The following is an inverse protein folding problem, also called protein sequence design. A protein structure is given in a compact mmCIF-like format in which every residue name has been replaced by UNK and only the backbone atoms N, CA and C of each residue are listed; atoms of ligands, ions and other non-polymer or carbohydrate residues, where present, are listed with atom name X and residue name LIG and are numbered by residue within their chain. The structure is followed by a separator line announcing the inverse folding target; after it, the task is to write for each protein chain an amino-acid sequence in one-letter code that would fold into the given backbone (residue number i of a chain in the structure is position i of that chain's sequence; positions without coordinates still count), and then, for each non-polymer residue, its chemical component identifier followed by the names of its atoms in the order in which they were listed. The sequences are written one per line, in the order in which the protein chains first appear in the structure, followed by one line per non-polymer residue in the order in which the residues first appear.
data_IF_330650257767
#
_entry.id   IF_330650257767
#
_cell.length_a   1.000
_cell.length_b   1.000
_cell.length_c   1.000
_cell.angle_alpha   90.00
_cell.angle_beta   90.00
_cell.angle_gamma   90.00
#
_symmetry.space_group_name_H-M   'P 1'
#
loop_
_entity.id
_entity.type
_entity.pdbx_description
1 polymer ?
#
# COMPACT_ATOMS: atom_id res chain seq x y z
N UNK A 1 41.67 44.50 -43.60
CA UNK A 1 41.32 44.04 -42.49
C UNK A 1 40.00 44.03 -41.79
N UNK A 2 38.73 43.35 -42.57
CA UNK A 2 37.62 43.47 -41.86
C UNK A 2 37.03 42.00 -42.23
N UNK A 3 37.39 40.95 -42.03
CA UNK A 3 36.98 39.67 -42.35
C UNK A 3 37.01 38.80 -40.62
N UNK A 4 37.52 39.32 -39.64
CA UNK A 4 37.96 38.81 -38.63
C UNK A 4 37.10 38.68 -37.53
N UNK A 5 35.96 39.70 -37.22
CA UNK A 5 34.83 40.54 -36.37
C UNK A 5 33.86 39.69 -36.20
N UNK A 6 33.19 38.87 -37.61
CA UNK A 6 32.10 37.99 -37.53
C UNK A 6 31.79 36.60 -37.44
N UNK A 7 33.02 36.44 -36.39
CA UNK A 7 33.09 34.81 -35.99
C UNK A 7 33.21 34.86 -34.20
N UNK A 8 33.13 35.99 -33.94
CA UNK A 8 33.58 36.13 -32.44
C UNK A 8 31.99 36.46 -31.63
N UNK A 9 30.87 36.93 -32.79
CA UNK A 9 29.56 37.21 -31.96
C UNK A 9 28.79 35.52 -31.91
N UNK A 10 28.90 35.28 -33.04
CA UNK A 10 28.25 33.67 -33.28
C UNK A 10 28.92 32.70 -31.98
N UNK A 11 30.07 33.02 -31.52
CA UNK A 11 30.30 32.07 -30.54
C UNK A 11 29.51 32.40 -28.95
N UNK A 12 29.61 33.94 -28.87
CA UNK A 12 29.00 34.32 -27.75
C UNK A 12 27.39 33.83 -27.72
N UNK A 13 26.93 34.09 -29.09
CA UNK A 13 25.15 33.83 -28.65
C UNK A 13 24.79 31.96 -28.62
N UNK A 14 25.47 31.31 -29.15
CA UNK A 14 25.72 30.00 -29.15
C UNK A 14 26.14 29.52 -27.95
N UNK A 15 27.04 30.33 -26.94
CA UNK A 15 27.24 29.75 -25.82
C UNK A 15 25.98 30.33 -24.64
N UNK A 16 25.66 31.86 -24.70
CA UNK A 16 24.18 31.95 -24.00
C UNK A 16 23.36 30.73 -24.23
N UNK A 17 23.08 30.87 -25.33
CA UNK A 17 21.56 29.62 -25.51
C UNK A 17 21.92 28.09 -24.98
N UNK A 18 23.28 27.85 -25.37
CA UNK A 18 23.81 26.28 -24.12
C UNK A 18 23.69 27.01 -23.01
N UNK A 19 23.92 27.60 -22.31
CA UNK A 19 23.73 28.28 -20.78
C UNK A 19 22.38 28.32 -20.69
N UNK A 20 21.54 28.69 -21.00
CA UNK A 20 19.61 28.49 -20.96
C UNK A 20 19.14 27.16 -20.98
N UNK A 21 19.60 26.90 -21.78
CA UNK A 21 19.59 25.17 -22.62
C UNK A 21 19.70 24.43 -21.31
N UNK A 22 21.10 24.43 -21.10
CA UNK A 22 21.26 23.81 -19.98
C UNK A 22 20.97 24.28 -18.62
N UNK A 23 20.01 25.06 -18.31
CA UNK A 23 20.04 25.62 -16.44
C UNK A 23 18.00 24.73 -16.96
N UNK A 24 17.56 24.93 -17.92
CA UNK A 24 16.56 24.14 -18.52
C UNK A 24 16.19 22.87 -17.98
N UNK A 25 17.46 22.09 -19.21
CA UNK A 25 17.73 20.59 -18.82
C UNK A 25 17.49 19.98 -17.53
N UNK A 26 18.75 21.04 -16.40
CA UNK A 26 19.23 20.55 -15.35
C UNK A 26 17.41 21.14 -14.26
N UNK A 27 16.99 21.81 -14.58
CA UNK A 27 15.80 22.02 -13.77
C UNK A 27 14.52 20.65 -14.11
N UNK A 28 14.56 20.48 -15.24
CA UNK A 28 13.54 19.16 -15.38
C UNK A 28 14.45 18.04 -14.82
N UNK A 29 15.95 17.84 -15.20
CA UNK A 29 16.04 16.55 -13.99
C UNK A 29 15.91 17.12 -12.82
N UNK A 30 16.30 17.49 -12.29
CA UNK A 30 15.81 18.07 -10.72
C UNK A 30 14.79 17.82 -10.69
N UNK A 31 13.75 18.45 -11.09
CA UNK A 31 11.90 17.86 -11.60
C UNK A 31 11.87 16.42 -11.55
N UNK A 32 12.12 16.01 -12.62
CA UNK A 32 11.84 14.84 -12.52
C UNK A 32 12.67 13.73 -10.99
N UNK A 33 13.57 13.83 -10.79
CA UNK A 33 14.18 13.50 -9.10
C UNK A 33 13.32 13.33 -8.29
N UNK A 34 12.79 14.74 -8.26
CA UNK A 34 11.89 15.35 -7.15
C UNK A 34 10.40 14.34 -7.37
N UNK A 35 9.86 14.67 -8.19
CA UNK A 35 9.03 13.27 -8.93
C UNK A 35 8.94 12.14 -8.84
N UNK A 36 10.01 11.56 -8.53
CA UNK A 36 10.49 10.08 -8.68
C UNK A 36 10.52 9.71 -7.04
N UNK A 37 11.03 10.54 -6.46
CA UNK A 37 11.00 10.28 -4.91
C UNK A 37 9.95 10.21 -4.48
N UNK A 38 8.75 10.81 -4.69
CA UNK A 38 7.47 11.17 -4.70
C UNK A 38 6.62 9.58 -4.95
N UNK A 39 7.15 8.80 -5.73
CA UNK A 39 6.97 7.96 -6.83
C UNK A 39 5.68 8.51 -8.09
N UNK A 40 5.69 9.72 -8.05
CA UNK A 40 5.05 10.30 -9.36
C UNK A 40 5.62 10.08 -10.47
N UNK A 41 5.44 8.57 -11.04
CA UNK A 41 6.21 7.91 -12.14
C UNK A 41 5.69 8.48 -13.86
N UNK A 42 4.69 8.96 -13.59
CA UNK A 42 4.18 10.28 -15.34
C UNK A 42 4.94 11.12 -14.80
N UNK A 43 4.52 12.10 -14.45
CA UNK A 43 5.39 13.17 -14.15
C UNK A 43 7.00 13.38 -14.22
N UNK A 44 7.23 12.13 -13.39
CA UNK A 44 9.25 11.87 -13.44
C UNK A 44 9.50 11.62 -14.92
N UNK A 45 8.87 10.81 -15.74
CA UNK A 45 9.03 10.07 -17.29
C UNK A 45 9.25 11.26 -17.71
N UNK A 46 8.34 12.35 -18.18
CA UNK A 46 8.01 13.02 -18.69
C UNK A 46 9.46 14.31 -18.39
N UNK A 47 9.90 14.68 -17.78
CA UNK A 47 10.45 15.36 -16.40
C UNK A 47 12.28 14.95 -17.49
N UNK A 48 12.24 13.76 -16.80
CA UNK A 48 13.40 13.06 -17.19
C UNK A 48 13.64 12.70 -18.58
N UNK A 49 12.99 12.49 -19.32
CA UNK A 49 12.94 12.28 -20.78
C UNK A 49 13.41 13.76 -21.49
N UNK A 50 12.30 14.57 -20.72
CA UNK A 50 13.18 15.93 -21.63
C UNK A 50 14.76 16.55 -21.24
N UNK A 51 15.20 16.11 -20.45
CA UNK A 51 16.31 16.42 -19.49
C UNK A 51 17.45 15.15 -20.65
N UNK A 52 17.04 14.33 -21.30
CA UNK A 52 17.97 13.58 -21.91
C UNK A 52 18.29 14.26 -23.23
N UNK A 53 17.53 14.98 -23.60
CA UNK A 53 17.72 16.16 -24.99
C UNK A 53 19.33 16.79 -25.04
N UNK A 54 19.71 17.04 -23.74
CA UNK A 54 20.67 17.76 -23.19
C UNK A 54 22.12 17.27 -22.93
N UNK A 55 23.02 16.94 -23.73
CA UNK A 55 24.13 16.19 -23.61
C UNK A 55 24.76 16.93 -22.22
N UNK A 56 24.44 17.28 -21.56
CA UNK A 56 25.27 18.22 -19.98
C UNK A 56 24.51 17.44 -19.47
N UNK A 57 23.10 16.32 -19.48
CA UNK A 57 22.49 15.99 -18.28
C UNK A 57 21.98 14.59 -18.59
N UNK A 58 22.31 13.89 -19.82
CA UNK A 58 21.91 12.73 -20.68
C UNK A 58 22.05 11.69 -20.18
N UNK A 59 23.75 11.47 -19.63
CA UNK A 59 24.11 10.51 -18.69
C UNK A 59 23.41 10.17 -17.79
N UNK A 60 23.11 11.11 -16.81
CA UNK A 60 22.33 11.30 -16.06
C UNK A 60 21.08 11.08 -15.71
N UNK A 61 20.48 11.61 -16.78
CA UNK A 61 19.03 11.43 -17.22
C UNK A 61 18.40 10.17 -17.86
N UNK A 62 19.28 9.51 -18.68
CA UNK A 62 19.01 8.29 -19.06
C UNK A 62 19.51 7.32 -18.17
N UNK A 63 20.47 7.51 -16.90
CA UNK A 63 20.27 6.28 -15.87
C UNK A 63 19.37 7.17 -14.78
N UNK A 64 18.56 8.04 -14.43
CA UNK A 64 17.43 7.85 -13.57
C UNK A 64 15.51 6.98 -14.61
N UNK A 65 16.43 7.61 -15.82
CA UNK A 65 14.74 6.74 -16.76
C UNK A 65 15.07 5.54 -17.17
N UNK A 66 16.19 5.19 -16.76
CA UNK A 66 16.69 3.14 -16.91
C UNK A 66 16.13 2.51 -15.53
N UNK A 67 16.23 3.40 -14.57
CA UNK A 67 16.18 2.94 -12.95
C UNK A 67 14.14 2.95 -12.32
N UNK A 68 13.65 4.31 -13.69
CA UNK A 68 12.01 4.53 -13.23
C UNK A 68 11.48 3.25 -14.24
N UNK A 69 12.16 2.88 -15.09
CA UNK A 69 11.44 2.03 -16.31
C UNK A 69 11.74 0.68 -15.39
N UNK A 70 13.11 0.15 -14.72
CA UNK A 70 12.83 -0.82 -14.00
C UNK A 70 12.31 -1.11 -12.91
N UNK A 71 11.68 -0.42 -12.28
CA UNK A 71 10.89 -0.06 -11.21
C UNK A 71 9.34 -0.73 -11.70
N UNK A 72 9.01 0.14 -12.81
CA UNK A 72 7.75 -0.25 -13.09
C UNK A 72 7.44 -1.23 -14.33
N UNK A 73 9.03 -2.13 -14.72
CA UNK A 73 8.91 -3.37 -15.23
C UNK A 73 8.74 -4.45 -14.28
N UNK A 74 9.43 -4.28 -13.13
CA UNK A 74 9.57 -5.45 -12.21
C UNK A 74 9.49 -5.45 -10.58
N UNK A 75 9.26 -4.29 -10.22
CA UNK A 75 9.66 -3.71 -8.70
C UNK A 75 8.47 -3.38 -7.78
N UNK A 76 7.23 -2.94 -9.23
CA UNK A 76 5.81 -1.81 -8.34
C UNK A 76 5.06 -2.75 -8.23
N UNK A 77 4.45 -3.89 -8.34
CA UNK A 77 3.96 -5.06 -7.57
C UNK A 77 4.18 -5.27 -6.36
N UNK A 78 3.62 -5.22 -5.35
CA UNK A 78 3.99 -5.12 -3.92
C UNK A 78 4.31 -3.82 -3.34
N UNK A 79 4.82 -3.34 -3.89
CA UNK A 79 5.45 -1.86 -3.09
C UNK A 79 3.80 -1.16 -2.94
N UNK A 80 2.88 -0.54 -3.47
CA UNK A 80 1.56 -0.69 -3.32
C UNK A 80 0.83 -1.45 -3.31
N UNK A 81 -0.40 -1.52 -2.46
CA UNK A 81 -1.68 -2.33 -3.06
C UNK A 81 -2.06 -2.07 -3.94
N UNK A 82 -2.16 -3.14 -4.78
CA UNK A 82 -3.05 -3.04 -6.08
C UNK A 82 -2.37 -2.95 -7.23
N UNK A 83 -1.24 -2.10 -7.37
CA UNK A 83 -0.20 -2.46 -8.55
C UNK A 83 0.12 -3.27 -9.45
N UNK A 84 0.92 -3.18 -10.08
CA UNK A 84 1.08 -4.16 -10.88
C UNK A 84 2.25 -4.14 -11.93
N UNK A 85 3.24 -4.83 -12.04
CA UNK A 85 4.41 -4.51 -12.80
C UNK A 85 3.22 -4.45 -14.21
N UNK A 86 4.34 -3.16 -14.85
CA UNK A 86 4.40 -2.73 -16.97
C UNK A 86 5.33 -3.83 -17.43
N UNK A 87 4.86 -5.15 -17.73
CA UNK A 87 6.40 -5.64 -18.55
C UNK A 87 6.95 -5.18 -19.95
N UNK A 88 5.82 -3.96 -20.50
CA UNK A 88 6.63 -2.90 -21.79
C UNK A 88 7.33 -2.63 -21.05
N UNK A 89 7.97 -1.74 -20.20
CA UNK A 89 9.28 -1.30 -19.35
C UNK A 89 10.18 -1.78 -19.21
N UNK A 90 10.57 -3.36 -19.19
CA UNK A 90 11.29 -3.81 -18.87
C UNK A 90 12.92 -4.16 -20.30
N UNK A 91 12.31 -3.79 -21.47
CA UNK A 91 13.37 -3.57 -22.29
C UNK A 91 13.71 -2.22 -22.40
N UNK A 92 12.78 -1.04 -21.93
CA UNK A 92 13.44 0.31 -22.07
C UNK A 92 14.12 0.60 -20.70
N UNK A 93 14.25 -0.11 -19.79
CA UNK A 93 14.96 -0.17 -18.85
C UNK A 93 16.50 -0.11 -18.87
N UNK A 94 16.44 -1.29 -20.05
CA UNK A 94 18.06 -1.83 -20.36
C UNK A 94 18.48 -0.76 -21.44
N UNK A 95 17.66 -0.15 -22.13
CA UNK A 95 18.11 0.13 -23.42
C UNK A 95 18.17 1.92 -22.69
N UNK A 96 17.85 2.38 -21.84
CA UNK A 96 18.19 3.52 -21.12
C UNK A 96 19.43 3.27 -20.49
N UNK A 97 19.60 2.49 -19.67
CA UNK A 97 20.63 2.15 -18.60
C UNK A 97 21.94 1.99 -19.31
N UNK A 98 22.10 1.26 -20.71
CA UNK A 98 23.00 1.14 -21.71
C UNK A 98 23.35 2.63 -23.02
N UNK A 99 22.35 3.35 -22.86
CA UNK A 99 22.08 5.08 -23.39
C UNK A 99 23.03 5.74 -22.22
N UNK A 100 22.75 5.52 -21.21
CA UNK A 100 23.53 6.21 -19.77
C UNK A 100 25.13 6.28 -20.33
N UNK A 101 25.54 4.84 -20.05
CA UNK A 101 26.70 4.11 -20.01
C UNK A 101 27.57 4.48 -21.63
N UNK A 102 26.69 4.62 -22.47
CA UNK A 102 27.27 5.44 -23.82
C UNK A 102 27.55 7.24 -23.71
N UNK A 103 26.74 7.66 -22.92
CA UNK A 103 27.23 8.95 -22.60
C UNK A 103 28.01 9.54 -21.66
N UNK A 104 27.91 8.61 -20.51
CA UNK A 104 29.54 8.06 -19.76
C UNK A 104 29.87 7.23 -19.09
N UNK A 105 30.86 6.40 -20.06
CA UNK A 105 31.29 5.15 -20.06
C UNK A 105 31.77 4.58 -18.32
N UNK A 106 32.39 5.84 -17.73
CA UNK A 106 33.08 5.94 -16.08
C UNK A 106 31.83 5.92 -15.17
N UNK A 107 30.58 5.70 -15.79
CA UNK A 107 29.57 6.06 -14.74
C UNK A 107 29.08 4.70 -13.76
N UNK A 108 29.51 4.72 -12.57
CA UNK A 108 29.70 3.65 -12.29
C UNK A 108 28.58 3.06 -11.55
N UNK A 109 27.06 3.88 -10.71
CA UNK A 109 25.99 4.04 -10.66
C UNK A 109 25.15 3.60 -11.90
N UNK A 110 25.46 4.03 -13.02
CA UNK A 110 24.63 3.29 -14.15
C UNK A 110 24.64 2.28 -14.53
N UNK A 111 26.25 1.47 -14.26
CA UNK A 111 26.65 0.19 -14.39
C UNK A 111 26.24 -0.86 -13.00
N UNK A 112 26.11 -0.18 -11.89
CA UNK A 112 25.42 -0.94 -10.67
C UNK A 112 24.01 -1.07 -11.38
N UNK A 113 23.41 -0.01 -11.66
CA UNK A 113 21.89 -0.09 -12.11
C UNK A 113 21.50 -1.01 -13.56
N UNK A 114 22.39 -0.98 -14.21
CA UNK A 114 22.06 -1.95 -15.45
C UNK A 114 22.41 -3.36 -15.06
N UNK A 115 23.36 -3.86 -14.09
CA UNK A 115 23.86 -5.38 -13.75
C UNK A 115 22.21 -5.75 -12.83
N UNK A 116 22.21 -4.75 -11.62
CA UNK A 116 20.47 -5.27 -11.34
C UNK A 116 19.43 -5.10 -12.19
N UNK A 117 19.24 -4.42 -13.27
CA UNK A 117 18.28 -4.63 -13.91
C UNK A 117 18.30 -5.89 -15.03
N UNK A 118 19.50 -6.18 -15.57
CA UNK A 118 19.66 -7.54 -15.44
C UNK A 118 19.53 -8.57 -15.16
N UNK A 119 19.67 -8.53 -13.71
CA UNK A 119 19.53 -9.43 -12.61
C UNK A 119 18.29 -9.76 -12.63
N UNK A 120 17.22 -8.57 -12.76
CA UNK A 120 15.44 -8.75 -12.56
C UNK A 120 14.93 -9.19 -13.75
N UNK A 121 15.89 -9.02 -14.99
CA UNK A 121 15.56 -10.14 -16.37
C UNK A 121 15.72 -11.48 -16.24
N UNK A 122 17.15 -12.02 -15.57
CA UNK A 122 17.04 -12.96 -15.39
C UNK A 122 16.41 -14.11 -14.39
N UNK A 123 16.20 -13.16 -13.01
CA UNK A 123 15.28 -13.79 -12.32
C UNK A 123 13.84 -14.77 -12.41
N UNK A 124 13.97 -15.40 -11.51
CA UNK A 124 12.33 -16.39 -11.59
C UNK A 124 11.27 -15.21 -10.87
N UNK A 125 12.11 -14.86 -9.88
CA UNK A 125 10.91 -13.81 -9.02
C UNK A 125 12.22 -12.51 -8.44
N UNK A 126 11.35 -11.32 -8.32
CA UNK A 126 12.13 -9.85 -8.02
C UNK A 126 11.19 -9.60 -6.91
N UNK A 127 12.00 -9.27 -5.75
CA UNK A 127 11.19 -8.57 -4.65
C UNK A 127 11.33 -7.61 -4.62
N UNK A 128 10.09 -6.88 -3.71
CA UNK A 128 9.98 -5.36 -3.73
C UNK A 128 11.18 -4.16 -3.46
N UNK A 129 11.06 -3.44 -4.06
CA UNK A 129 11.97 -2.29 -3.52
C UNK A 129 11.72 -1.56 -2.26
N UNK A 130 12.46 -2.12 -1.21
CA UNK A 130 12.94 -1.80 -0.22
C UNK A 130 12.08 -0.50 0.27
N UNK A 131 11.77 -0.22 1.34
CA UNK A 131 11.18 1.07 1.82
C UNK A 131 12.54 1.95 2.00
N UNK A 132 12.19 3.25 2.02
CA UNK A 132 13.07 4.20 1.95
C UNK A 132 13.82 4.46 3.53
N UNK A 133 14.76 4.10 3.82
CA UNK A 133 15.23 5.05 5.33
C UNK A 133 14.50 6.16 5.88
N UNK A 134 14.76 7.20 4.85
CA UNK A 134 14.15 8.12 5.95
C UNK A 134 12.70 7.83 5.96
N UNK A 135 11.82 7.37 5.16
CA UNK A 135 10.21 6.78 5.36
C UNK A 135 10.39 5.69 6.96
N UNK A 136 11.41 5.24 6.61
CA UNK A 136 11.04 4.35 8.08
C UNK A 136 11.69 5.26 9.37
N UNK A 137 12.71 5.83 9.20
CA UNK A 137 12.54 6.78 10.13
C UNK A 137 11.48 7.48 11.07
N UNK A 138 11.15 7.82 10.26
CA UNK A 138 10.02 9.07 9.80
C UNK A 138 8.67 8.23 10.70
N UNK A 139 8.39 6.78 10.33
CA UNK A 139 7.66 6.07 10.72
C UNK A 139 7.94 5.53 12.45
N UNK A 140 8.90 5.60 12.55
CA UNK A 140 9.51 5.50 13.89
C UNK A 140 9.29 6.53 14.71
N UNK A 141 9.07 7.39 14.17
CA UNK A 141 9.31 8.96 15.01
C UNK A 141 7.46 8.93 15.24
N UNK A 142 6.89 8.64 14.17
CA UNK A 142 5.32 9.04 14.25
C UNK A 142 5.33 7.64 15.73
N UNK A 143 5.51 6.64 15.84
CA UNK A 143 5.31 5.53 16.47
C UNK A 143 5.44 6.36 18.15
N UNK A 144 6.91 6.47 17.76
CA UNK A 144 7.24 7.32 19.59
C UNK A 144 6.06 8.67 19.75
N UNK A 145 5.91 9.20 19.31
CA UNK A 145 4.82 10.76 19.04
C UNK A 145 3.42 10.08 19.56
N UNK A 146 3.15 9.24 19.57
CA UNK A 146 1.82 8.22 19.76
C UNK A 146 1.37 8.52 21.19
N UNK A 147 2.84 8.56 22.05
CA UNK A 147 2.86 8.68 23.44
C UNK A 147 2.71 10.07 23.68
N UNK A 148 1.73 9.97 24.75
CA UNK A 148 0.97 11.28 25.86
C UNK A 148 2.10 12.52 25.94
N UNK A 149 3.56 11.67 26.19
CA UNK A 149 4.31 13.04 26.76
C UNK A 149 5.11 13.45 25.78
N UNK A 150 4.61 13.37 24.28
CA UNK A 150 5.28 13.81 23.01
C UNK A 150 4.23 15.01 23.01
N UNK A 151 5.30 16.64 23.14
CA UNK A 151 4.52 17.25 22.28
C UNK A 151 3.64 17.25 21.06
N UNK A 152 2.52 17.90 21.36
CA UNK A 152 1.50 17.46 19.76
C UNK A 152 1.93 18.03 18.75
N UNK A 153 2.41 19.41 19.01
CA UNK A 153 3.19 20.27 18.03
C UNK A 153 4.46 19.36 17.25
N UNK A 154 5.59 18.70 18.25
CA UNK A 154 6.08 17.93 17.53
C UNK A 154 5.93 17.06 16.62
N UNK A 155 4.98 15.96 16.81
CA UNK A 155 4.06 14.84 16.16
C UNK A 155 3.16 15.12 15.08
N UNK A 156 2.85 16.22 14.96
CA UNK A 156 2.08 17.15 13.67
C UNK A 156 3.34 17.31 12.59
N UNK A 157 4.59 18.02 13.35
CA UNK A 157 5.47 18.35 12.30
C UNK A 157 6.31 17.04 11.67
N UNK A 158 6.02 15.78 12.25
CA UNK A 158 7.06 14.39 11.77
C UNK A 158 5.72 14.07 11.07
N UNK A 159 4.52 14.06 11.11
CA UNK A 159 3.22 13.61 10.46
C UNK A 159 3.35 14.78 9.07
N UNK A 160 3.82 15.98 8.93
CA UNK A 160 3.74 16.93 7.83
C UNK A 160 4.66 16.36 7.10
N UNK A 161 6.03 16.00 8.04
CA UNK A 161 7.40 15.60 6.85
C UNK A 161 6.90 14.43 6.33
N UNK A 162 6.41 13.30 6.83
CA UNK A 162 5.88 12.02 6.49
C UNK A 162 4.98 12.05 5.30
N UNK A 163 3.81 13.00 5.25
CA UNK A 163 3.28 12.87 4.09
C UNK A 163 3.86 14.02 2.79
N UNK A 164 5.15 14.93 2.78
CA UNK A 164 5.59 15.30 1.96
C UNK A 164 6.63 14.46 1.37
N UNK A 165 7.17 13.13 2.10
CA UNK A 165 8.18 12.61 2.04
C UNK A 165 7.37 11.70 0.23
N UNK A 166 6.68 11.10 0.93
CA UNK A 166 5.79 10.47 -0.25
C UNK A 166 4.43 10.63 -0.56
N UNK A 167 3.73 10.75 -1.78
CA UNK A 167 2.63 11.58 -2.37
C UNK A 167 1.36 11.08 -2.71
N UNK A 168 1.34 9.42 -1.73
CA UNK A 168 0.25 8.65 -1.72
C UNK A 168 -0.58 8.83 -0.20
N UNK A 169 -2.04 8.12 -0.33
CA UNK A 169 -2.77 9.19 0.79
C UNK A 169 -2.54 8.29 1.77
N UNK A 170 -1.92 6.81 2.17
CA UNK A 170 -1.66 5.95 2.91
C UNK A 170 -1.25 7.32 4.25
N UNK A 171 0.11 8.34 4.24
CA UNK A 171 0.30 8.64 5.23
C UNK A 171 -0.71 9.48 5.83
N UNK A 172 -1.49 10.41 4.79
CA UNK A 172 -2.86 11.37 5.86
C UNK A 172 -3.44 10.43 6.19
N UNK A 173 -4.29 9.19 6.41
CA UNK A 173 -5.66 8.67 6.78
C UNK A 173 -4.70 7.71 7.81
N UNK A 174 -3.11 7.09 7.87
CA UNK A 174 -2.41 7.26 9.23
C UNK A 174 -2.36 8.38 10.13
N UNK A 175 -1.91 9.16 9.73
CA UNK A 175 -1.61 10.53 10.32
C UNK A 175 -2.91 10.95 11.22
N UNK A 176 -3.99 10.83 10.32
CA UNK A 176 -5.55 11.10 10.78
C UNK A 176 -5.77 10.47 12.37
N UNK A 177 -5.41 9.10 12.19
CA UNK A 177 -5.99 7.95 12.90
C UNK A 177 -5.31 8.66 14.24
N UNK A 178 -3.79 8.61 13.83
CA UNK A 178 -2.92 8.98 15.11
C UNK A 178 -3.31 9.92 15.59
N UNK A 179 -3.71 11.00 14.79
CA UNK A 179 -4.45 12.65 15.58
C UNK A 179 -5.40 12.05 16.62
N UNK A 180 -6.46 11.23 16.30
CA UNK A 180 -7.52 10.51 17.19
C UNK A 180 -7.57 10.14 18.20
N UNK A 181 -5.78 9.54 17.91
CA UNK A 181 -5.74 8.61 19.14
C UNK A 181 -5.32 9.61 20.23
N UNK A 182 -4.75 10.78 19.66
CA UNK A 182 -4.24 11.98 21.10
C UNK A 182 -5.36 12.88 20.99
N UNK A 183 -6.70 12.88 20.98
CA UNK A 183 -7.73 13.79 20.94
C UNK A 183 -7.57 15.04 20.08
N UNK A 184 -6.95 15.29 18.74
CA UNK A 184 -6.74 15.72 18.07
C UNK A 184 -7.49 15.92 17.02
N UNK A 185 -9.09 16.00 16.92
CA UNK A 185 -10.06 15.59 15.97
C UNK A 185 -10.07 15.99 14.64
N UNK A 186 -10.13 17.74 15.12
CA UNK A 186 -10.02 18.88 14.06
C UNK A 186 -8.99 18.66 13.05
N UNK A 187 -7.56 18.17 13.49
CA UNK A 187 -6.67 18.42 12.33
C UNK A 187 -6.83 16.71 11.99
N UNK A 188 -7.56 16.04 12.46
CA UNK A 188 -7.34 14.40 12.19
C UNK A 188 -8.54 14.95 10.95
N UNK A 189 -9.81 15.21 11.85
CA UNK A 189 -10.81 16.13 10.19
C UNK A 189 -9.89 16.42 8.63
N UNK A 190 -9.43 17.54 8.67
CA UNK A 190 -8.65 18.16 7.89
C UNK A 190 -7.44 17.28 6.88
N UNK A 191 -6.66 16.36 7.76
CA UNK A 191 -6.08 15.59 7.05
C UNK A 191 -6.55 14.12 6.29
N UNK A 192 -7.76 13.56 6.76
CA UNK A 192 -8.54 12.96 6.42
C UNK A 192 -9.25 13.40 4.96
N UNK A 193 -10.16 14.32 5.19
CA UNK A 193 -10.29 15.19 3.86
C UNK A 193 -9.25 15.22 3.04
N UNK A 194 -8.41 16.21 2.96
CA UNK A 194 -6.76 16.56 2.22
C UNK A 194 -6.39 15.26 1.32
N UNK A 195 -6.45 13.80 2.18
CA UNK A 195 -5.94 12.60 1.79
C UNK A 195 -6.92 12.18 0.31
N UNK A 196 -8.10 12.37 0.14
CA UNK A 196 -8.51 12.51 -1.08
C UNK A 196 -8.21 13.02 -2.45
N UNK A 197 -8.15 14.05 -2.27
CA UNK A 197 -7.50 14.99 -3.75
C UNK A 197 -5.65 14.28 -4.12
N UNK A 198 -5.46 13.85 -2.75
CA UNK A 198 -3.88 13.71 -2.61
C UNK A 198 -4.15 12.10 -3.25
N UNK A 199 -4.95 10.96 -2.74
CA UNK A 199 -5.18 9.72 -3.71
C UNK A 199 -5.54 9.72 -4.87
N UNK A 200 -6.30 10.45 -5.41
CA UNK A 200 -6.33 11.33 -6.78
C UNK A 200 -5.49 11.52 -7.72
N UNK A 201 -4.61 12.03 -7.46
CA UNK A 201 -3.34 12.35 -8.15
C UNK A 201 -2.81 11.78 -7.87
N UNK A 202 -2.07 10.75 -7.13
CA UNK A 202 -1.11 9.68 -7.39
C UNK A 202 -1.86 8.58 -7.73
N UNK A 203 -3.04 8.39 -7.98
CA UNK A 203 -3.48 7.13 -8.80
C UNK A 203 -3.47 7.81 -10.60
N UNK A 204 -3.56 9.10 -10.60
CA UNK A 204 -3.68 9.61 -11.75
C UNK A 204 -1.99 9.16 -12.19
N UNK A 205 -1.18 9.99 -11.61
CA UNK A 205 0.33 9.72 -11.70
C UNK A 205 1.13 8.48 -12.04
N UNK A 206 -0.31 7.71 -11.44
CA UNK A 206 0.39 5.93 -11.71
C UNK A 206 -0.71 5.23 -12.16
N UNK A 207 -1.59 5.77 -13.43
CA UNK A 207 -2.35 5.20 -13.59
C UNK A 207 -2.65 3.66 -14.39
N UNK A 208 -0.96 3.86 -15.18
CA UNK A 208 -0.64 2.63 -15.89
C UNK A 208 -0.14 0.89 -14.55
N UNK A 209 0.00 1.41 -13.37
CA UNK A 209 0.03 0.24 -12.73
C UNK A 209 -1.32 -0.07 -12.11
N UNK A 210 -2.26 0.29 -12.14
CA UNK A 210 -3.70 0.08 -11.76
C UNK A 210 -4.13 -0.81 -13.50
N UNK A 211 -3.99 -1.99 -13.50
CA UNK A 211 -4.10 -2.92 -14.28
C UNK A 211 -5.38 -3.34 -14.39
N UNK A 212 -6.39 -3.44 -15.82
CA UNK A 212 -7.75 -3.81 -15.12
C UNK A 212 -8.47 -2.49 -14.96
N UNK A 213 -9.71 -2.75 -15.50
CA UNK A 213 -11.12 -2.45 -15.90
C UNK A 213 -11.40 -2.37 -14.28
N UNK A 214 -12.14 -0.80 -13.49
CA UNK A 214 -12.42 -0.38 -12.74
C UNK A 214 -11.56 -0.67 -11.45
N UNK A 215 -10.04 -0.92 -11.52
CA UNK A 215 -9.29 -0.97 -10.48
C UNK A 215 -9.01 0.63 -10.13
N UNK A 216 -8.62 1.28 -11.08
CA UNK A 216 -8.20 2.52 -10.57
C UNK A 216 -9.39 3.41 -9.55
N UNK A 217 -10.89 3.09 -10.17
CA UNK A 217 -12.00 3.57 -10.04
C UNK A 217 -12.12 3.02 -8.33
N UNK A 218 -11.70 1.44 -8.19
CA UNK A 218 -11.75 0.62 -7.24
C UNK A 218 -11.23 1.83 -6.43
N UNK A 219 -9.81 2.05 -6.56
CA UNK A 219 -8.83 2.33 -5.77
C UNK A 219 -9.07 3.85 -4.91
N UNK A 220 -9.78 4.88 -5.91
CA UNK A 220 -10.39 6.10 -5.38
C UNK A 220 -11.84 5.78 -4.89
N UNK A 221 -12.84 4.98 -4.74
CA UNK A 221 -13.43 4.88 -4.08
C UNK A 221 -13.50 4.48 -2.31
N UNK A 222 -11.90 3.63 -2.73
CA UNK A 222 -11.94 3.05 -0.89
C UNK A 222 -10.85 4.19 -0.46
N UNK A 223 -9.71 4.94 -0.77
CA UNK A 223 -9.50 6.40 -0.39
C UNK A 223 -10.88 7.35 0.32
N UNK A 224 -11.94 7.70 -0.52
CA UNK A 224 -12.88 7.90 -0.01
C UNK A 224 -13.65 7.79 1.05
N UNK A 225 -13.59 5.92 1.30
CA UNK A 225 -14.54 5.50 2.19
C UNK A 225 -13.64 5.63 3.56
N UNK A 226 -12.32 5.59 3.32
CA UNK A 226 -11.65 5.58 4.50
C UNK A 226 -11.68 6.86 4.63
N UNK A 227 -11.50 7.91 4.14
CA UNK A 227 -11.66 9.18 4.47
C UNK A 227 -12.92 9.63 5.13
N UNK A 228 -13.79 9.62 4.89
CA UNK A 228 -15.37 9.38 5.15
C UNK A 228 -15.23 8.78 6.95
N UNK A 229 -14.92 7.46 6.95
CA UNK A 229 -14.90 6.32 8.27
C UNK A 229 -14.17 7.19 9.13
N UNK A 230 -12.94 7.79 9.00
CA UNK A 230 -11.96 8.87 9.74
C UNK A 230 -12.48 9.84 9.84
N UNK A 231 -12.98 10.92 9.49
CA UNK A 231 -13.73 11.80 9.52
C UNK A 231 -15.32 11.41 10.33
N UNK A 232 -15.86 10.44 10.11
CA UNK A 232 -17.29 10.46 10.93
C UNK A 232 -16.96 9.93 12.32
N UNK A 233 -16.05 8.95 12.95
CA UNK A 233 -14.58 8.29 13.83
C UNK A 233 -14.79 10.01 14.47
N UNK A 234 -13.50 10.92 13.91
CA UNK A 234 -13.65 12.24 14.72
C UNK A 234 -14.54 12.97 15.00
N UNK A 235 -15.80 12.72 14.53
CA UNK A 235 -17.10 13.56 14.83
C UNK A 235 -17.53 13.00 15.92
N UNK A 236 -17.70 11.80 15.64
CA UNK A 236 -18.53 10.65 16.81
C UNK A 236 -17.56 11.11 18.00
N UNK A 237 -16.04 11.13 18.02
CA UNK A 237 -15.61 11.21 19.19
C UNK A 237 -15.57 12.68 19.63
N UNK A 238 -15.68 14.00 19.03
CA UNK A 238 -16.13 14.89 19.48
C UNK A 238 -17.87 15.02 19.83
N UNK A 239 -18.85 13.98 19.72
CA UNK A 239 -20.10 13.97 20.25
C UNK A 239 -20.79 14.58 19.00
N UNK A 240 -20.63 14.65 18.05
CA UNK A 240 -20.86 15.56 16.80
C UNK A 240 -21.90 14.03 16.28
N UNK A 241 -22.85 13.22 16.92
CA UNK A 241 -23.68 12.33 16.25
C UNK A 241 -24.06 12.22 15.39
N UNK A 242 -24.56 13.57 14.81
CA UNK A 242 -25.26 13.77 13.43
C UNK A 242 -24.91 13.90 12.16
N UNK A 243 -23.33 14.37 12.05
CA UNK A 243 -22.27 14.57 11.48
C UNK A 243 -21.48 13.44 11.32
N UNK A 244 -21.28 12.13 12.32
CA UNK A 244 -20.92 11.00 12.52
C UNK A 244 -21.81 10.41 11.40
N UNK A 245 -23.20 10.27 11.63
CA UNK A 245 -24.31 9.17 11.36
C UNK A 245 -23.96 9.76 9.90
N UNK A 246 -23.82 11.18 8.87
CA UNK A 246 -23.82 11.42 7.73
C UNK A 246 -22.37 10.72 7.24
N UNK A 247 -21.78 10.70 8.14
CA UNK A 247 -20.01 10.35 7.54
C UNK A 247 -19.72 8.85 7.31
N UNK A 248 -19.93 8.12 8.45
CA UNK A 248 -20.10 6.80 8.77
C UNK A 248 -21.07 5.84 7.28
N UNK A 249 -22.06 6.02 7.38
CA UNK A 249 -22.97 5.98 5.99
C UNK A 249 -22.50 6.26 5.01
N UNK A 250 -21.73 7.44 4.23
CA UNK A 250 -21.47 7.56 3.36
C UNK A 250 -20.31 6.13 3.01
N UNK A 251 -19.00 6.15 4.23
CA UNK A 251 -17.90 5.22 4.04
C UNK A 251 -18.82 4.10 3.98
N UNK A 252 -20.14 2.75 4.42
CA UNK A 252 -20.37 2.54 4.65
C UNK A 252 -21.10 2.59 2.96
N UNK A 253 -21.73 3.37 2.54
CA UNK A 253 -22.16 2.85 1.47
C UNK A 253 -21.03 3.01 0.39
N UNK A 254 -19.84 3.49 0.43
CA UNK A 254 -19.05 3.86 -0.56
C UNK A 254 -17.92 1.86 -0.41
N UNK A 255 -18.26 1.21 0.98
CA UNK A 255 -17.16 0.11 1.48
C UNK A 255 -18.52 -1.17 0.98
N UNK A 256 -19.51 -0.68 0.73
CA UNK A 256 -20.79 -1.74 0.70
C UNK A 256 -21.08 -2.71 1.52
N UNK A 257 -20.48 -2.46 3.06
CA UNK A 257 -20.97 -2.77 4.19
C UNK A 257 -19.41 -3.82 4.64
N UNK A 258 -18.29 -3.87 3.68
CA UNK A 258 -17.34 -4.51 3.79
C UNK A 258 -16.23 -4.39 3.98
N UNK A 259 -16.25 -3.23 5.23
CA UNK A 259 -14.94 -2.90 6.32
C UNK A 259 -15.51 -3.06 7.57
N UNK A 260 -14.62 -3.91 8.04
CA UNK A 260 -14.64 -4.10 9.69
C UNK A 260 -14.95 -2.74 10.40
N UNK A 261 -13.89 -1.77 10.34
CA UNK A 261 -13.71 -0.62 11.42
C UNK A 261 -14.86 -0.11 11.13
N UNK A 262 -15.41 0.37 9.79
CA UNK A 262 -16.63 1.02 9.55
C UNK A 262 -17.71 0.84 10.39
N UNK A 263 -18.19 -0.65 10.25
CA UNK A 263 -19.23 -1.59 10.75
C UNK A 263 -18.92 -1.80 12.44
N UNK A 264 -17.81 -1.30 12.65
CA UNK A 264 -17.84 -1.35 14.46
C UNK A 264 -18.11 0.36 14.67
N UNK A 265 -17.63 1.31 14.16
CA UNK A 265 -18.27 2.60 14.23
C UNK A 265 -19.58 2.99 14.23
N UNK A 266 -20.03 2.40 13.28
CA UNK A 266 -21.66 2.32 12.98
C UNK A 266 -22.45 1.90 14.43
N UNK A 267 -21.16 1.02 14.64
CA UNK A 267 -22.49 0.15 15.91
C UNK A 267 -22.23 0.94 17.29
N UNK A 268 -20.79 1.42 17.29
CA UNK A 268 -20.98 2.53 18.51
C UNK A 268 -21.75 3.84 18.17
N UNK A 269 -21.70 4.30 17.09
CA UNK A 269 -22.43 5.45 16.98
C UNK A 269 -24.02 5.15 17.29
N UNK A 270 -24.58 4.00 17.00
CA UNK A 270 -26.50 3.60 17.42
C UNK A 270 -26.22 3.50 18.98
N UNK A 271 -25.42 2.57 19.47
CA UNK A 271 -25.33 2.53 20.86
C UNK A 271 -25.30 4.02 21.85
N UNK A 272 -24.63 5.08 21.08
CA UNK A 272 -24.49 6.35 21.59
C UNK A 272 -25.75 7.03 21.49
N UNK A 273 -26.49 6.53 20.67
CA UNK A 273 -27.59 6.66 20.49
C UNK A 273 -29.36 5.79 20.76
N UNK A 274 -28.96 5.28 21.51
CA UNK A 274 -29.05 3.84 22.47
C UNK A 274 -30.34 3.50 21.15
N UNK A 275 -29.57 2.76 20.14
CA UNK A 275 -30.32 2.75 19.02
C UNK A 275 -29.82 0.92 19.05
N UNK A 276 -30.08 0.11 20.28
CA UNK A 276 -29.84 -1.33 20.30
C UNK A 276 -29.46 -2.18 19.56
N UNK A 277 -30.87 -2.10 18.77
CA UNK A 277 -30.79 -3.17 17.95
C UNK A 277 -30.42 -3.16 16.59
N UNK A 278 -29.70 -1.84 15.79
CA UNK A 278 -29.07 -1.21 15.07
C UNK A 278 -27.59 -1.73 15.30
N UNK A 279 -27.07 -1.21 16.80
CA UNK A 279 -26.13 -1.28 17.03
C UNK A 279 -25.62 -3.22 17.35
N UNK A 280 -26.77 -3.80 17.49
CA UNK A 280 -26.44 -5.23 17.46
C UNK A 280 -26.27 -5.86 16.08
N UNK A 281 -26.94 -4.93 15.03
CA UNK A 281 -26.72 -5.86 13.58
C UNK A 281 -25.14 -5.21 13.04
N UNK A 282 -24.66 -3.91 13.03
CA UNK A 282 -23.86 -3.64 12.85
C UNK A 282 -22.36 -4.21 13.79
N UNK A 283 -22.23 -4.95 14.88
CA UNK A 283 -21.50 -5.64 15.35
C UNK A 283 -21.58 -7.13 14.84
N UNK A 284 -22.51 -7.58 14.56
CA UNK A 284 -22.77 -8.90 13.63
C UNK A 284 -22.08 -8.85 12.46
N UNK A 285 -22.40 -7.87 11.69
CA UNK A 285 -21.79 -7.52 10.42
C UNK A 285 -20.19 -7.17 10.78
N UNK A 286 -20.08 -6.27 11.07
CA UNK A 286 -18.07 -6.29 11.70
C UNK A 286 -17.67 -7.94 12.06
N UNK A 287 -18.04 -8.68 12.82
CA UNK A 287 -17.69 -9.92 13.56
C UNK A 287 -17.76 -10.60 12.47
N UNK A 288 -19.04 -10.74 11.73
CA UNK A 288 -18.96 -11.69 10.27
C UNK A 288 -17.91 -11.56 9.38
N UNK A 289 -17.24 -10.36 9.00
CA UNK A 289 -16.15 -9.94 8.89
C UNK A 289 -14.58 -11.03 8.99
N UNK A 290 -13.87 -11.30 7.69
CA UNK A 290 -12.54 -12.40 8.53
C UNK A 290 -11.37 -11.41 8.69
N UNK A 291 -11.82 -10.04 8.49
CA UNK A 291 -10.24 -8.85 8.73
C UNK A 291 -11.10 -7.94 10.43
N UNK A 292 -9.93 -7.67 10.34
CA UNK A 292 -10.26 -6.74 12.01
C UNK A 292 -9.45 -6.96 12.92
N UNK A 293 -8.70 -5.44 13.82
CA UNK A 293 -7.46 -6.07 14.85
C UNK A 293 -8.20 -6.66 15.59
N UNK A 294 -7.75 -7.64 16.49
CA UNK A 294 -7.74 -8.60 17.12
C UNK A 294 -8.41 -7.73 18.72
N UNK A 295 -7.66 -6.79 19.09
CA UNK A 295 -8.31 -5.71 20.25
C UNK A 295 -9.59 -5.35 20.02
N UNK A 296 -10.02 -4.85 18.32
CA UNK A 296 -11.50 -3.87 18.41
C UNK A 296 -12.25 -5.16 17.89
N UNK A 297 -11.90 -6.22 17.36
CA UNK A 297 -12.60 -7.58 17.34
C UNK A 297 -13.04 -8.32 18.77
N UNK A 298 -12.23 -7.88 20.13
CA UNK A 298 -12.69 -8.41 21.21
C UNK A 298 -13.75 -7.44 21.81
N UNK A 299 -13.24 -6.52 21.76
CA UNK A 299 -14.47 -5.20 22.26
C UNK A 299 -15.57 -5.05 21.83
N UNK A 300 -15.77 -5.56 20.52
CA UNK A 300 -16.85 -5.54 20.05
C UNK A 300 -17.81 -6.53 20.16
N UNK A 301 -17.21 -7.56 20.52
CA UNK A 301 -17.40 -9.38 21.23
C UNK A 301 -18.32 -9.00 22.72
N UNK A 302 -17.28 -8.29 23.21
CA UNK A 302 -18.05 -7.86 24.51
C UNK A 302 -18.94 -6.70 24.37
N UNK A 303 -18.91 -5.64 24.11
CA UNK A 303 -20.14 -4.99 23.80
C UNK A 303 -21.53 -6.03 23.09
N UNK A 304 -21.27 -6.48 21.49
CA UNK A 304 -22.40 -7.65 21.70
C UNK A 304 -23.08 -8.35 22.92
N UNK A 305 -21.76 -9.21 23.37
CA UNK A 305 -22.31 -9.84 24.52
C UNK A 305 -23.43 -8.84 25.79
N UNK A 306 -23.45 -7.58 26.22
CA UNK A 306 -23.60 -6.99 26.88
C UNK A 306 -25.11 -6.13 26.19
N UNK A 307 -25.32 -6.11 24.84
CA UNK A 307 -26.88 -6.01 24.34
C UNK A 307 -27.35 -7.52 24.39
N UNK A 308 -26.78 -7.98 23.72
CA UNK A 308 -27.36 -10.02 24.52
C UNK A 308 -28.05 -10.17 25.64
N UNK A 309 -27.16 -9.76 26.62
CA UNK A 309 -27.78 -9.92 28.00
C UNK A 309 -28.60 -8.87 28.74
N UNK A 310 -28.79 -7.69 27.96
CA UNK A 310 -29.93 -6.64 28.14
C UNK A 310 -31.23 -6.85 27.35
N UNK A 311 -31.14 -8.07 26.35
CA UNK A 311 -32.21 -8.86 25.61
C UNK A 311 -33.55 -9.53 26.51
N UNK A 312 -34.74 -9.25 26.35
CA UNK A 312 -35.94 -9.65 27.25
C UNK A 312 -35.68 -11.35 26.66
N UNK A 313 -35.04 -12.06 25.61
CA UNK A 313 -35.67 -13.43 25.17
C UNK A 313 -34.43 -13.89 25.04
N UNK A 314 -33.78 -14.57 25.77
CA UNK A 314 -32.33 -15.93 25.80
C UNK A 314 -32.60 -17.11 25.36
N UNK A 315 -32.83 -17.24 24.45
CA UNK A 315 -32.84 -19.16 23.97
C UNK A 315 -31.77 -19.73 24.06
N UNK A 316 -30.77 -19.23 23.85
CA UNK A 316 -29.06 -19.79 23.72
C UNK A 316 -28.24 -19.50 24.70
N UNK A 317 -26.65 -19.95 24.84
CA UNK A 317 -25.87 -19.01 25.42
C UNK A 317 -25.27 -17.90 24.28
N UNK A 318 -25.28 -17.10 25.08
CA UNK A 318 -23.85 -15.95 23.79
C UNK A 318 -23.58 -16.86 22.75
N UNK A 319 -22.18 -17.42 23.61
CA UNK A 319 -21.05 -18.00 22.18
C UNK A 319 -21.68 -18.90 21.34
N UNK A 320 -23.01 -19.59 21.67
CA UNK A 320 -23.77 -20.47 20.39
C UNK A 320 -24.80 -20.14 19.81
N UNK A 321 -25.29 -18.55 19.87
CA UNK A 321 -25.98 -17.67 19.32
C UNK A 321 -24.94 -17.12 18.24
N UNK A 322 -23.93 -16.41 19.17
CA UNK A 322 -23.34 -15.26 18.45
C UNK A 322 -22.70 -16.58 17.08
N UNK A 323 -21.78 -17.87 17.05
CA UNK A 323 -21.29 -18.59 15.98
C UNK A 323 -22.28 -18.85 15.07
N UNK A 324 -23.90 -19.23 15.63
CA UNK A 324 -24.79 -19.51 14.49
C UNK A 324 -25.28 -18.36 13.81
N UNK A 325 -25.22 -16.77 14.35
CA UNK A 325 -25.31 -15.44 13.53
C UNK A 325 -24.16 -15.35 12.50
N UNK A 326 -22.89 -15.41 13.13
CA UNK A 326 -21.55 -15.39 12.14
C UNK A 326 -21.39 -16.40 10.92
N UNK A 327 -22.18 -17.62 11.31
CA UNK A 327 -22.12 -18.62 10.27
C UNK A 327 -22.94 -18.59 9.20
N UNK A 328 -24.74 -17.84 9.56
CA UNK A 328 -25.69 -17.24 8.47
C UNK A 328 -25.50 -16.28 7.68
N UNK A 329 -24.66 -15.30 8.36
CA UNK A 329 -23.96 -13.74 7.86
C UNK A 329 -22.85 -14.25 6.70
N UNK A 330 -22.07 -15.22 7.30
CA UNK A 330 -21.08 -15.85 6.33
C UNK A 330 -21.59 -16.16 5.04
N UNK A 331 -22.45 -17.37 5.16
CA UNK A 331 -22.94 -17.88 3.92
C UNK A 331 -23.98 -17.11 3.21
N UNK A 332 -24.71 -16.46 3.50
CA UNK A 332 -25.35 -15.24 3.00
C UNK A 332 -24.53 -14.51 1.85
N UNK A 333 -23.24 -13.64 2.87
CA UNK A 333 -22.16 -13.10 1.59
C UNK A 333 -21.74 -13.94 0.76
N UNK A 334 -21.34 -15.62 1.18
CA UNK A 334 -20.90 -16.18 0.18
C UNK A 334 -21.63 -16.78 -1.23
N UNK A 335 -22.95 -16.66 -0.78
CA UNK A 335 -24.35 -16.83 -1.87
C UNK A 335 -24.24 -15.19 -2.76
N UNK A 336 -24.44 -14.33 -1.92
CA UNK A 336 -24.56 -12.89 -2.68
C UNK A 336 -22.93 -12.97 -3.67
N UNK A 337 -21.77 -13.42 -3.07
CA UNK A 337 -20.72 -13.16 -3.85
C UNK A 337 -20.60 -13.98 -5.23
N UNK A 338 -21.15 -15.32 -4.86
CA UNK A 338 -21.40 -16.51 -6.18
C UNK A 338 -22.60 -15.71 -7.16
N UNK A 339 -24.12 -15.32 -6.43
CA UNK A 339 -24.71 -14.78 -7.08
C UNK A 339 -24.33 -13.49 -8.43
N UNK A 340 -23.44 -12.62 -7.70
CA UNK A 340 -22.30 -11.32 -8.59
C UNK A 340 -21.95 -11.87 -9.94
N UNK A 341 -21.04 -13.28 -9.55
CA UNK A 341 -20.03 -13.96 -10.23
C UNK A 341 -20.41 -14.53 -11.59
N UNK A 342 -21.75 -15.13 -11.41
CA UNK A 342 -23.14 -15.71 -12.30
C UNK A 342 -23.31 -14.64 -12.71
N UNK A 343 -24.41 -13.78 -12.50
CA UNK A 343 -24.31 -12.67 -13.11
C UNK A 343 -23.75 -11.59 -14.11
N UNK A 344 -22.28 -11.55 -13.79
CA UNK A 344 -21.25 -11.16 -14.51
C UNK A 344 -20.53 -12.09 -16.21
N UNK A 345 -21.27 -13.52 -15.48
CA UNK A 345 -21.00 -14.45 -16.99
C UNK A 345 -21.77 -14.53 -17.46
N UNK A 346 -23.00 -14.30 -17.17
CA UNK A 346 -24.20 -14.22 -17.85
C UNK A 346 -24.43 -12.68 -19.28
N UNK A 347 -23.68 -11.94 -18.70
CA UNK A 347 -23.45 -10.87 -19.20
C UNK A 347 -23.03 -10.90 -20.61
N UNK A 348 -24.20 -10.86 -21.89
CA UNK A 348 -23.88 -11.08 -23.16
C UNK A 348 -22.84 -10.46 -23.83
N UNK A 349 -22.58 -8.74 -23.30
CA UNK A 349 -21.65 -8.01 -24.11
C UNK A 349 -19.98 -8.98 -23.57
N UNK A 350 -19.62 -9.50 -23.16
CA UNK A 350 -18.84 -10.22 -22.58
C UNK A 350 -18.91 -11.60 -23.27
N UNK A 351 -19.65 -12.43 -23.81
CA UNK A 351 -19.49 -13.34 -24.20
C UNK A 351 -18.68 -13.41 -25.92
N UNK A 352 -18.39 -11.95 -26.52
CA UNK A 352 -18.21 -11.28 -27.76
C UNK A 352 -17.00 -11.76 -27.74
N UNK A 353 -15.66 -11.94 -26.65
CA UNK A 353 -14.46 -12.14 -26.29
C UNK A 353 -13.79 -13.40 -26.12
N UNK A 354 -13.00 -14.00 -26.81
CA UNK A 354 -11.98 -15.16 -27.16
C UNK A 354 -12.98 -16.34 -26.93
N UNK A 355 -13.59 -16.95 -28.30
CA UNK A 355 -12.92 -18.59 -29.02
C UNK A 355 -11.70 -18.44 -29.01
N UNK A 356 -10.97 -18.61 -28.32
CA UNK A 356 -9.71 -19.23 -28.52
C UNK A 356 -9.43 -20.41 -28.28
N UNK A 357 -9.26 -21.39 -29.09
CA UNK A 357 -9.19 -22.93 -28.98
C UNK A 357 -7.94 -22.64 -27.89
N UNK A 358 -7.51 -23.19 -26.60
CA UNK A 358 -6.69 -23.70 -26.16
C UNK A 358 -6.57 -25.26 -26.37
N UNK A 359 -5.61 -25.77 -27.13
CA UNK A 359 -5.00 -26.65 -27.09
C UNK A 359 -4.30 -26.74 -26.45
N UNK A 360 -4.20 -27.54 -25.20
CA UNK A 360 -3.29 -27.87 -24.17
C UNK A 360 -4.01 -27.29 -22.48
N UNK A 361 -3.92 -28.81 -22.10
CA UNK A 361 -4.67 -29.61 -21.01
C UNK A 361 -4.08 -28.20 -19.69
N UNK A 362 -4.64 -27.38 -19.26
CA UNK A 362 -4.07 -26.73 -18.06
C UNK A 362 -4.97 -27.91 -16.60
N UNK A 363 -3.72 -27.67 -15.75
CA UNK A 363 -3.68 -28.30 -14.61
C UNK A 363 -4.33 -27.54 -13.32
N UNK A 364 -5.62 -28.36 -12.40
CA UNK A 364 -6.07 -27.84 -11.65
C UNK A 364 -5.50 -26.89 -10.55
N UNK A 365 -4.08 -26.80 -10.00
CA UNK A 365 -3.26 -26.05 -9.97
C UNK A 365 -3.55 -24.64 -10.22
N UNK A 366 -3.39 -24.12 -11.74
CA UNK A 366 -3.71 -23.04 -12.52
C UNK A 366 -4.59 -22.49 -12.14
N UNK A 367 -5.87 -22.70 -12.53
CA UNK A 367 -7.33 -22.71 -12.09
C UNK A 367 -7.50 -22.21 -10.40
N UNK A 368 -6.74 -23.18 -9.45
CA UNK A 368 -6.53 -22.39 -8.13
C UNK A 368 -5.82 -20.82 -7.61
N UNK A 369 -4.88 -20.51 -8.87
CA UNK A 369 -4.13 -19.57 -8.71
C UNK A 369 -5.10 -18.50 -9.26
N UNK A 370 -5.98 -18.70 -10.22
CA UNK A 370 -6.53 -17.43 -10.49
C UNK A 370 -7.79 -17.18 -9.79
N UNK A 371 -8.23 -18.29 -8.41
CA UNK A 371 -9.07 -17.94 -7.77
C UNK A 371 -8.66 -17.33 -6.47
N UNK A 372 -7.22 -17.33 -5.73
CA UNK A 372 -6.65 -16.98 -5.02
C UNK A 372 -6.24 -15.50 -5.55
N UNK A 373 -5.93 -14.90 -6.30
CA UNK A 373 -6.25 -13.29 -7.37
C UNK A 373 -7.14 -12.64 -7.01
N UNK A 374 -8.25 -13.23 -6.90
CA UNK A 374 -9.96 -12.89 -6.67
C UNK A 374 -10.01 -12.29 -5.44
N UNK A 375 -9.33 -12.43 -4.57
CA UNK A 375 -9.44 -11.92 -2.75
C UNK A 375 -9.36 -10.45 -3.12
N UNK A 376 -9.74 -9.48 -2.26
CA UNK A 376 -9.33 -8.15 -1.72
C UNK A 376 -8.50 -8.59 -0.12
N UNK A 377 -7.25 -8.55 -1.06
CA UNK A 377 -6.40 -7.82 -0.20
C UNK A 377 -6.09 -6.79 0.82
N UNK A 378 -7.32 -6.97 2.02
CA UNK A 378 -7.29 -5.46 2.78
C UNK A 378 -6.53 -5.57 4.42
N UNK A 379 -5.46 -4.98 4.20
CA UNK A 379 -4.83 -4.27 5.31
C UNK A 379 -3.46 -4.94 5.76
N UNK A 380 -2.15 -4.50 5.43
CA UNK A 380 -1.00 -4.89 5.77
C UNK A 380 -0.92 -4.79 7.14
N UNK A 381 -1.26 -6.00 8.15
CA UNK A 381 -0.65 -6.36 9.67
C UNK A 381 0.84 -5.84 9.71
N UNK A 382 1.18 -4.90 11.38
CA UNK A 382 2.85 -4.78 11.28
C UNK A 382 3.58 -6.40 11.55
N UNK A 383 4.40 -6.87 10.55
CA UNK A 383 5.23 -8.00 10.53
C UNK A 383 6.16 -7.71 11.64
N UNK A 384 5.75 -8.14 13.23
CA UNK A 384 6.97 -8.45 14.09
C UNK A 384 6.43 -9.76 15.01
N UNK A 385 7.36 -10.80 14.52
CA UNK A 385 7.21 -11.72 15.69
C UNK A 385 7.51 -12.94 14.95
N UNK A 386 8.32 -13.36 13.91
CA UNK A 386 8.97 -14.33 14.09
C UNK A 386 9.33 -15.19 15.24
N UNK A 387 8.78 -15.72 15.89
CA UNK A 387 9.35 -17.00 17.32
C UNK A 387 9.32 -18.13 16.71
N UNK A 388 10.46 -18.35 16.67
CA UNK A 388 11.10 -20.16 16.44
C UNK A 388 10.23 -20.40 17.28
N UNK A 389 9.58 -21.49 16.82
CA UNK A 389 8.60 -22.70 17.36
C UNK A 389 10.01 -24.06 17.67
N UNK A 390 10.74 -24.47 18.74
CA UNK A 390 11.19 -25.79 18.53
C UNK A 390 10.34 -27.11 18.05
N UNK A 391 10.79 -27.62 17.24
CA UNK A 391 10.14 -28.43 16.76
C UNK A 391 10.33 -29.65 18.09
N UNK A 392 9.43 -30.41 18.23
CA UNK A 392 9.38 -31.36 19.40
C UNK A 392 9.53 -32.79 18.76
N UNK A 393 10.61 -33.15 18.29
CA UNK A 393 10.46 -34.77 18.74
C UNK A 393 8.63 -36.01 18.31
N UNK A 394 8.99 -36.75 17.62
CA UNK A 394 8.11 -38.00 17.80
C UNK A 394 9.10 -39.17 16.98
N UNK A 395 9.32 -40.11 17.81
CA UNK A 395 9.73 -41.48 17.13
C UNK A 395 11.14 -41.70 17.40
N UNK A 396 11.67 -42.58 18.25
CA UNK A 396 12.84 -43.37 17.79
C UNK A 396 13.10 -45.09 17.73
N UNK A 397 14.31 -45.15 17.48
CA UNK A 397 14.69 -47.08 17.56
C UNK A 397 16.03 -47.37 18.34
N UNK A 398 16.17 -47.90 19.49
CA UNK A 398 17.12 -48.05 20.53
C UNK A 398 18.40 -48.90 19.07
N UNK A 399 19.48 -48.83 19.64
CA UNK A 399 20.24 -49.69 20.31
C UNK A 399 21.00 -49.98 21.66
N UNK A 400 21.64 -50.71 22.40
CA UNK A 400 22.16 -50.56 23.57
C UNK A 400 23.93 -50.58 22.96
N UNK A 401 24.56 -50.24 23.95
CA UNK A 401 25.97 -50.50 24.19
C UNK A 401 27.26 -50.16 23.48
N UNK A 402 28.10 -49.04 24.52
CA UNK A 402 29.39 -49.46 24.68
C UNK A 402 29.70 -47.98 25.13
N UNK A 403 29.45 -48.16 26.54
CA UNK A 403 31.34 -48.23 27.65
C UNK A 403 32.36 -47.22 27.05
N UNK A 404 32.20 -46.49 28.59
CA UNK A 404 33.61 -45.65 29.19
C UNK A 404 34.22 -44.93 28.90
N UNK A 405 34.74 -43.59 29.55
CA UNK A 405 35.90 -42.83 29.57
C UNK A 405 35.51 -41.87 29.14
N UNK A 406 35.55 -40.08 29.45
CA UNK A 406 36.98 -40.08 30.94
C UNK A 406 36.21 -38.53 31.40
N UNK A 407 36.20 -39.03 32.59
CA UNK A 407 36.41 -37.31 33.40
C UNK A 407 37.71 -37.41 33.56
N UNK A 408 38.29 -36.40 33.55
CA UNK A 408 39.46 -35.81 34.63
C UNK A 408 40.09 -34.19 33.59
N UNK A 409 40.16 -33.20 34.00
CA UNK A 409 40.63 -32.51 33.86
C UNK A 409 40.38 -31.11 34.48
N UNK A 410 40.18 -30.94 36.24
CA UNK A 410 40.58 -29.63 36.96
C UNK A 410 41.44 -29.45 37.02
N UNK A 411 41.83 -27.92 36.81
CA UNK A 411 43.16 -27.35 37.78
C UNK A 411 44.71 -27.71 37.52
N UNK A 412 45.60 -26.54 37.60
CA UNK A 412 47.16 -26.66 38.02
C UNK A 412 47.45 -25.70 37.00
N UNK A 413 47.95 -24.56 36.99
CA UNK A 413 48.33 -23.76 38.22
C UNK A 413 49.07 -22.29 37.65
N UNK A 414 48.76 -21.57 38.47
CA UNK A 414 49.64 -20.00 38.38
C UNK A 414 49.38 -18.98 37.16
#
# INVERSE_FOLDING_TARGET
MKKTFLILAAAAVASAIGFAQSSSARQQLARGREAWDQRLTKTAIEAVQEATRDPATAAEAHELLGIIYAFKGWQQENVFPGFHDEPAYREKALAELEAALKADPRRFTSRQAQIVAEGFAAADRVDPMPRRPAITLLDAQIERGRSPDVPIGELIETLQTRMKAQADATPYFAAAQVLIDRGEYNNAITLAEHGVPVAERFIQENLGAFQMEGKAEGALMRSRAQAADIVGWALYMKKDYAGAATKLEEAERLYRGDDFNNQFHLAELARAQKQSDRAREHYLDALSLTAGPPAVRERATEELAKLYAAGKKKSKPFKTWLDAQLTARQNDRKKADLKSRLAELDDPRRQTVRHVELAGKSTPAQLLRLLVRGLPCGVAAPEDGLREVPERSERGVPPRQHRRRFEAAREVSR
#
